data_IF_466726176058
#
_entry.id   IF_466726176058
#
_cell.length_a   1.000
_cell.length_b   1.000
_cell.length_c   1.000
_cell.angle_alpha   90.00
_cell.angle_beta   90.00
_cell.angle_gamma   90.00
#
_symmetry.space_group_name_H-M   'P 1'
#
loop_
_entity.id
_entity.type
_entity.pdbx_description
1 polymer ?
#
# COMPACT_ATOMS: atom_id res chain seq x y z
N UNK A 1 -9.92 -11.01 -19.11
CA UNK A 1 -9.94 -9.79 -19.47
C UNK A 1 -9.60 -9.62 -17.66
N UNK A 2 -8.82 -8.90 -17.23
CA UNK A 2 -8.85 -8.58 -14.85
C UNK A 2 -9.09 -7.51 -15.46
N UNK A 3 -10.20 -7.19 -14.42
CA UNK A 3 -10.46 -5.76 -13.78
C UNK A 3 -9.27 -4.87 -13.48
N UNK A 4 -8.95 -4.03 -13.75
CA UNK A 4 -7.58 -3.51 -13.20
C UNK A 4 -7.67 -2.38 -12.49
N UNK A 5 -9.22 -1.76 -12.49
CA UNK A 5 -9.78 -0.62 -11.72
C UNK A 5 -10.15 -1.13 -10.65
N UNK A 6 -10.33 0.33 -9.48
CA UNK A 6 -10.76 -0.49 -8.19
C UNK A 6 -10.71 -1.14 -6.94
N UNK A 7 -10.51 -0.81 -5.77
CA UNK A 7 -10.32 -1.74 -4.42
C UNK A 7 -12.04 -2.31 -4.22
N UNK A 8 -11.67 -3.54 -4.73
CA UNK A 8 -12.88 -4.61 -4.48
C UNK A 8 -13.03 -5.07 -3.06
N UNK A 9 -13.86 -5.66 -2.75
CA UNK A 9 -14.27 -6.64 -1.22
C UNK A 9 -15.09 -7.90 -1.87
N UNK A 10 -14.83 -8.33 -1.07
CA UNK A 10 -15.69 -9.93 -0.80
C UNK A 10 -16.14 -9.82 0.66
N UNK A 11 -17.03 -10.82 1.18
CA UNK A 11 -17.50 -10.96 2.17
C UNK A 11 -17.97 -12.34 2.05
N UNK A 12 -17.69 -12.97 1.18
CA UNK A 12 -18.75 -14.40 1.42
C UNK A 12 -18.00 -15.31 -0.22
N UNK A 13 -16.18 -15.35 0.44
CA UNK A 13 -15.43 -16.17 -0.09
C UNK A 13 -15.23 -16.06 -1.74
N UNK A 14 -15.42 -14.40 -2.31
CA UNK A 14 -15.62 -14.62 -3.75
C UNK A 14 -16.72 -14.47 -4.50
N UNK A 15 -17.42 -14.99 -3.95
CA UNK A 15 -19.26 -15.28 -4.40
C UNK A 15 -19.65 -13.89 -5.13
N UNK A 16 -19.65 -12.37 -4.58
CA UNK A 16 -19.67 -11.33 -4.61
C UNK A 16 -18.92 -10.20 -4.60
N UNK A 17 -18.79 -9.40 -4.84
CA UNK A 17 -17.70 -7.76 -4.64
C UNK A 17 -18.14 -7.09 -5.25
N UNK A 18 -17.97 -6.25 -3.67
CA UNK A 18 -18.79 -4.59 -3.76
C UNK A 18 -17.53 -3.71 -4.12
N UNK A 19 -17.47 -2.39 -4.45
CA UNK A 19 -16.35 -1.41 -4.62
C UNK A 19 -16.33 -0.76 -3.05
N UNK A 20 -15.06 -0.67 -2.47
CA UNK A 20 -14.76 0.07 -1.70
C UNK A 20 -13.67 1.32 -1.88
N UNK A 21 -13.83 1.83 -3.31
CA UNK A 21 -12.42 2.41 -3.41
C UNK A 21 -13.27 3.88 -2.81
N UNK A 22 -14.18 4.40 -2.81
CA UNK A 22 -14.55 5.29 -1.75
C UNK A 22 -14.02 6.88 -1.98
N UNK A 23 -13.21 7.55 -1.08
CA UNK A 23 -12.31 8.19 -1.18
C UNK A 23 -11.28 8.67 -1.66
N UNK A 24 -10.62 7.50 -2.53
CA UNK A 24 -9.25 6.99 -2.67
C UNK A 24 -8.96 8.19 -4.07
N UNK A 25 -7.89 9.24 -4.02
CA UNK A 25 -7.32 9.79 -5.27
C UNK A 25 -7.27 9.22 -6.76
N UNK A 26 -7.31 7.87 -6.87
CA UNK A 26 -7.21 6.88 -7.88
C UNK A 26 -7.61 5.75 -8.08
N UNK A 27 -8.08 4.95 -8.88
CA UNK A 27 -8.98 3.62 -8.89
C UNK A 27 -7.77 2.62 -9.13
N UNK A 28 -6.41 2.94 -9.63
CA UNK A 28 -5.46 2.09 -9.89
C UNK A 28 -4.52 1.88 -8.34
N UNK A 29 -3.92 0.74 -8.89
CA UNK A 29 -3.01 0.47 -8.11
C UNK A 29 -2.53 -1.21 -8.23
N UNK A 30 -1.56 -1.62 -7.07
CA UNK A 30 -0.52 -2.73 -7.52
C UNK A 30 -0.77 -3.43 -5.94
N UNK A 31 -0.64 -3.06 -5.12
CA UNK A 31 -0.29 -3.93 -3.38
C UNK A 31 -1.27 -3.73 -2.82
N UNK A 32 -1.97 -4.57 -2.03
CA UNK A 32 -2.83 -4.72 -1.04
C UNK A 32 -2.26 -5.31 0.16
N UNK A 33 -2.51 -5.02 1.38
CA UNK A 33 -2.08 -5.66 2.54
C UNK A 33 -3.09 -5.63 3.66
N UNK A 34 -3.62 -6.45 4.24
CA UNK A 34 -4.34 -6.49 5.53
C UNK A 34 -3.64 -6.02 6.60
N UNK A 35 -3.98 -5.71 7.57
CA UNK A 35 -3.42 -5.53 8.83
C UNK A 35 -3.41 -6.80 9.68
N UNK A 36 -2.02 -7.67 10.35
CA UNK A 36 -2.40 -9.00 11.28
C UNK A 36 -2.63 -9.10 12.55
N UNK A 37 -3.56 -8.06 12.99
CA UNK A 37 -4.63 -7.75 14.36
C UNK A 37 -5.50 -7.75 14.02
N UNK A 38 -6.15 -7.06 12.72
CA UNK A 38 -7.29 -6.11 12.52
C UNK A 38 -7.51 -6.21 11.44
N UNK A 39 -8.49 -7.35 11.05
CA UNK A 39 -9.38 -7.82 9.13
C UNK A 39 -9.55 -6.29 8.94
N UNK A 40 -10.65 -5.62 9.56
CA UNK A 40 -10.98 -4.33 9.22
C UNK A 40 -9.65 -3.35 8.34
N UNK A 41 -8.53 -3.44 8.92
CA UNK A 41 -7.56 -2.61 8.57
C UNK A 41 -6.59 -2.89 7.51
N UNK A 42 -6.73 -2.18 6.35
CA UNK A 42 -6.12 -2.34 5.29
C UNK A 42 -5.50 -1.23 4.78
N UNK A 43 -4.94 -1.73 3.71
CA UNK A 43 -3.50 -0.92 3.12
C UNK A 43 -3.35 -0.43 1.40
N UNK A 44 -3.50 0.17 0.59
CA UNK A 44 -2.99 0.32 -0.74
C UNK A 44 -2.16 1.55 -0.67
N UNK A 45 -1.56 1.19 -2.27
CA UNK A 45 -0.41 2.50 -2.46
C UNK A 45 -1.13 2.81 -4.00
N UNK A 46 -2.19 3.83 -4.19
CA UNK A 46 -2.89 4.46 -5.52
C UNK A 46 -1.23 5.33 -6.35
N UNK A 47 -1.59 5.19 -7.86
CA UNK A 47 -0.75 5.33 -9.04
C UNK A 47 -2.00 5.92 -9.11
N UNK A 48 -1.37 7.06 -10.38
CA UNK A 48 -2.13 7.75 -11.28
C UNK A 48 -3.18 7.15 -12.30
N UNK A 49 -2.42 6.20 -13.16
CA UNK A 49 -3.41 5.09 -14.45
C UNK A 49 -2.24 4.08 -14.18
N UNK A 50 -3.00 3.24 -15.59
CA UNK A 50 -2.23 2.53 -16.45
C UNK A 50 -1.58 2.58 -17.13
N UNK A 51 -1.22 4.25 -17.76
CA UNK A 51 -0.53 4.83 -18.46
C UNK A 51 0.39 5.20 -17.68
N UNK A 52 0.40 5.65 -16.65
CA UNK A 52 1.44 6.51 -15.58
C UNK A 52 1.17 5.62 -13.99
N UNK A 53 2.47 5.42 -14.54
CA UNK A 53 2.84 4.45 -13.01
C UNK A 53 3.73 5.19 -12.22
N UNK A 54 2.98 6.36 -11.29
CA UNK A 54 3.61 7.06 -9.95
C UNK A 54 2.55 7.77 -9.39
N UNK A 55 2.73 8.13 -8.48
CA UNK A 55 1.45 8.20 -7.03
C UNK A 55 1.17 9.54 -7.82
N UNK A 56 -0.25 9.56 -7.63
CA UNK A 56 -1.11 11.12 -8.00
C UNK A 56 -0.42 12.67 -6.93
N UNK A 57 0.08 13.21 -8.21
CA UNK A 57 0.14 14.16 -7.55
C UNK A 57 1.75 14.26 -7.65
N UNK A 58 2.49 12.88 -7.32
CA UNK A 58 3.96 12.85 -7.21
C UNK A 58 4.22 13.16 -5.95
N UNK A 59 3.16 12.34 -5.08
CA UNK A 59 3.16 12.30 -3.98
C UNK A 59 3.30 11.18 -3.25
N UNK A 60 4.12 10.08 -2.97
CA UNK A 60 3.78 9.07 -2.16
C UNK A 60 2.99 8.87 -1.12
N UNK A 61 2.07 8.24 -1.10
CA UNK A 61 0.87 7.98 -0.15
C UNK A 61 0.81 6.47 0.17
N UNK A 62 0.77 6.06 1.09
CA UNK A 62 -0.02 4.64 1.79
C UNK A 62 -1.28 5.08 2.31
N UNK A 63 -2.78 4.74 1.60
CA UNK A 63 -3.69 4.75 2.02
C UNK A 63 -4.29 3.66 2.90
N UNK A 64 -4.65 3.89 4.38
CA UNK A 64 -5.71 3.00 5.03
C UNK A 64 -7.03 3.58 5.40
N UNK A 65 -7.25 2.04 5.23
CA UNK A 65 -9.00 2.10 6.02
C UNK A 65 -8.89 1.27 7.32
N UNK A 66 -9.81 1.52 8.17
CA UNK A 66 -10.23 0.71 9.27
C UNK A 66 -11.46 0.31 9.71
N UNK A 67 -12.37 0.58 8.03
CA UNK A 67 -13.63 -0.15 8.03
C UNK A 67 -13.56 -1.44 6.95
N UNK A 68 -12.55 -1.64 6.40
CA UNK A 68 -12.35 -2.36 5.07
C UNK A 68 -12.60 -2.00 4.10
N UNK A 69 -12.07 -0.67 3.74
CA UNK A 69 -12.59 0.42 2.80
C UNK A 69 -13.74 1.31 2.69
N UNK A 70 -13.60 2.26 1.43
CA UNK A 70 -14.79 3.29 1.86
C UNK A 70 -14.56 4.31 1.98
N UNK A 71 -13.91 4.83 3.41
CA UNK A 71 -13.12 5.63 4.19
C UNK A 71 -11.44 5.57 4.11
N UNK A 72 -11.12 6.31 3.26
CA UNK A 72 -9.16 6.08 3.35
C UNK A 72 -8.58 7.35 3.65
N UNK A 73 -7.82 7.13 4.84
CA UNK A 73 -6.56 8.24 5.47
C UNK A 73 -5.65 7.91 4.46
N UNK A 74 -4.96 8.69 3.92
CA UNK A 74 -3.70 9.48 3.74
C UNK A 74 -2.87 9.02 4.65
N UNK A 75 -1.84 8.21 4.59
CA UNK A 75 -0.36 8.13 5.33
C UNK A 75 1.06 8.84 4.75
N UNK A 76 1.33 9.81 5.50
CA UNK A 76 2.31 10.83 4.94
C UNK A 76 3.75 10.56 5.38
N UNK A 77 3.85 11.01 6.61
CA UNK A 77 4.86 11.37 7.27
C UNK A 77 5.91 10.63 7.68
N UNK A 78 6.95 11.22 6.59
CA UNK A 78 7.77 10.56 6.28
C UNK A 78 8.43 9.92 4.72
N UNK A 79 7.39 10.54 3.88
CA UNK A 79 7.35 9.68 2.61
C UNK A 79 7.52 11.15 2.13
N UNK A 80 8.04 11.06 1.00
CA UNK A 80 8.05 11.86 -0.56
C UNK A 80 7.08 12.42 -0.49
N UNK A 81 6.48 13.85 -0.49
CA UNK A 81 5.85 14.78 -1.09
C UNK A 81 5.15 15.72 -2.22
N UNK A 82 6.78 15.57 -2.97
CA UNK A 82 6.78 15.76 -3.94
C UNK A 82 7.26 15.02 -5.11
N UNK A 83 7.64 15.61 -6.31
CA UNK A 83 8.94 14.68 -7.40
C UNK A 83 8.94 13.74 -7.18
N UNK A 84 7.71 12.78 -6.56
CA UNK A 84 8.42 11.17 -6.34
C UNK A 84 7.45 10.52 -7.81
N UNK A 85 8.54 9.98 -8.79
CA UNK A 85 8.05 9.45 -9.68
C UNK A 85 8.51 7.91 -9.75
N UNK A 86 7.76 6.89 -8.49
CA UNK A 86 8.27 5.52 -8.31
C UNK A 86 6.90 5.06 -8.43
N UNK A 87 6.99 3.52 -8.42
CA UNK A 87 5.78 3.00 -8.28
C UNK A 87 6.13 2.07 -7.36
N UNK A 88 5.01 1.21 -6.49
CA UNK A 88 4.85 0.43 -5.64
C UNK A 88 4.04 -0.97 -6.24
N UNK A 89 5.05 -2.60 -6.70
CA UNK A 89 4.45 -3.35 -7.40
C UNK A 89 3.86 -4.58 -6.32
N UNK A 90 3.04 -5.35 -7.52
CA UNK A 90 1.96 -6.08 -6.27
C UNK A 90 2.39 -7.06 -5.28
N UNK A 91 4.19 -7.40 -5.30
CA UNK A 91 4.62 -8.05 -4.46
C UNK A 91 5.38 -7.54 -3.42
N UNK A 92 5.79 -6.16 -3.62
CA UNK A 92 6.45 -5.26 -3.08
C UNK A 92 5.87 -4.40 -1.46
N UNK A 93 5.00 -5.24 -1.17
CA UNK A 93 4.69 -4.52 -0.08
C UNK A 93 4.18 -5.87 0.70
N UNK A 94 4.48 -5.90 2.24
CA UNK A 94 4.36 -6.99 3.26
C UNK A 94 4.62 -6.68 4.65
N UNK A 95 3.50 -7.07 5.65
CA UNK A 95 2.90 -6.91 6.98
C UNK A 95 3.76 -7.94 7.98
N UNK A 96 3.99 -7.79 8.90
CA UNK A 96 4.54 -8.64 9.88
C UNK A 96 3.36 -9.05 11.14
N UNK A 97 4.00 -9.80 11.92
CA UNK A 97 2.80 -10.13 12.97
C UNK A 97 3.15 -9.36 14.30
N UNK A 98 4.19 -8.53 14.34
CA UNK A 98 4.43 -8.09 15.56
C UNK A 98 3.47 -7.51 16.41
N UNK A 99 3.25 -7.40 17.99
CA UNK A 99 2.34 -6.99 18.47
C UNK A 99 2.09 -5.13 17.71
N UNK A 100 2.65 -4.19 17.72
CA UNK A 100 2.65 -3.03 16.69
C UNK A 100 2.80 -3.68 15.48
N UNK A 101 1.66 -4.13 14.56
CA UNK A 101 1.75 -4.39 13.19
C UNK A 101 2.97 -3.81 12.37
N UNK A 102 3.96 -4.37 12.20
CA UNK A 102 5.01 -3.49 11.09
C UNK A 102 4.51 -3.21 9.86
N UNK A 103 4.66 -2.10 8.48
CA UNK A 103 4.19 -2.21 7.53
C UNK A 103 5.81 -2.09 6.25
N UNK A 104 5.64 -2.77 5.48
CA UNK A 104 7.19 -2.55 4.81
C UNK A 104 6.44 -2.56 3.38
N UNK A 105 7.25 -1.76 2.56
CA UNK A 105 7.04 -1.22 0.84
C UNK A 105 8.08 -1.02 0.24
N UNK A 106 8.65 -1.66 -1.18
CA UNK A 106 9.40 -1.07 -1.96
C UNK A 106 8.95 -0.80 -3.36
N UNK A 107 9.99 0.30 -3.47
CA UNK A 107 9.54 1.03 -4.66
C UNK A 107 10.28 0.77 -5.81
N UNK A 108 9.90 0.95 -7.03
CA UNK A 108 10.57 0.74 -8.38
C UNK A 108 12.03 1.75 -8.36
N UNK A 109 12.21 2.69 -7.34
CA UNK A 109 12.86 3.33 -7.63
C UNK A 109 14.04 3.52 -6.52
N UNK A 110 14.20 1.69 -5.72
CA UNK A 110 15.22 1.01 -4.99
C UNK A 110 14.88 1.72 -3.76
N UNK A 111 14.12 2.04 -3.09
CA UNK A 111 13.56 2.43 -1.50
C UNK A 111 13.14 1.13 -0.80
N UNK A 112 13.09 1.05 0.08
CA UNK A 112 12.20 -0.02 0.99
C UNK A 112 12.10 1.42 2.20
N UNK A 113 10.76 0.82 2.35
CA UNK A 113 10.11 1.91 3.37
C UNK A 113 9.43 0.87 4.20
N UNK A 114 9.82 1.44 5.88
CA UNK A 114 9.36 0.61 7.23
C UNK A 114 8.44 1.31 8.04
N UNK A 115 7.14 1.12 8.37
CA UNK A 115 6.36 1.69 9.26
C UNK A 115 6.46 0.78 10.92
N UNK A 116 6.52 0.90 11.75
CA UNK A 116 6.87 0.26 13.16
C UNK A 116 5.77 0.32 13.98
N UNK A 117 4.44 1.51 13.34
CA UNK A 117 3.49 2.00 13.89
C UNK A 117 2.12 1.99 13.15
N UNK A 118 2.16 0.67 12.44
CA UNK A 118 0.24 0.72 11.58
C UNK A 118 0.31 1.43 10.48
N UNK A 119 1.62 2.15 10.40
CA UNK A 119 1.39 3.25 8.94
C UNK A 119 1.29 4.97 9.26
N UNK A 120 1.61 4.86 10.44
CA UNK A 120 1.10 6.10 11.19
C UNK A 120 2.77 7.06 11.18
N UNK A 121 3.78 6.31 10.85
CA UNK A 121 5.04 7.00 10.37
C UNK A 121 5.97 6.23 9.59
N UNK A 122 6.60 6.84 7.95
CA UNK A 122 7.68 5.83 7.62
C UNK A 122 9.12 6.21 7.73
N UNK A 123 10.15 5.67 7.62
CA UNK A 123 11.40 5.61 7.62
C UNK A 123 12.13 4.84 6.44
N UNK A 124 12.69 5.46 5.46
CA UNK A 124 13.44 4.74 4.38
C UNK A 124 14.58 3.82 5.06
N UNK A 125 14.85 2.23 4.99
CA UNK A 125 15.42 1.62 6.01
C UNK A 125 16.85 1.56 4.85
N UNK A 126 16.35 1.23 3.53
CA UNK A 126 17.57 0.88 2.71
C UNK A 126 17.01 1.89 1.32
N UNK A 127 17.85 2.57 0.58
CA UNK A 127 18.10 2.89 -0.42
C UNK A 127 18.75 2.40 -2.01
N UNK A 128 19.00 3.06 -2.86
CA UNK A 128 19.72 2.66 -3.86
C UNK A 128 20.42 0.99 -4.34
N UNK A 129 19.07 0.75 -4.13
CA UNK A 129 18.60 -0.79 -4.66
C UNK A 129 18.22 -0.65 -6.16
N UNK A 130 18.32 -1.79 -7.27
CA UNK A 130 17.54 -1.91 -8.31
C UNK A 130 16.26 -1.98 -7.83
N UNK A 131 15.58 -1.65 -8.72
CA UNK A 131 13.50 -1.56 -8.61
C UNK A 131 13.25 -3.19 -7.94
N UNK A 132 12.69 -2.44 -6.63
CA UNK A 132 12.37 -3.96 -5.82
C UNK A 132 11.18 -4.08 -6.35
N UNK A 133 11.09 -5.83 -6.34
CA UNK A 133 10.04 -6.24 -7.11
C UNK A 133 9.09 -7.02 -6.08
N UNK A 134 9.82 -7.74 -5.11
CA UNK A 134 8.89 -8.07 -4.20
C UNK A 134 9.73 -7.88 -2.60
N UNK A 135 8.59 -7.14 -1.39
CA UNK A 135 9.11 -6.82 0.31
C UNK A 135 8.64 -8.04 0.76
N UNK A 136 9.16 -9.36 1.36
CA UNK A 136 8.76 -10.20 2.51
C UNK A 136 9.16 -9.88 4.17
N UNK A 137 8.36 -10.44 4.57
CA UNK A 137 9.00 -9.74 5.98
C UNK A 137 8.61 -11.10 6.86
N UNK A 138 9.70 -11.52 8.13
CA UNK A 138 9.15 -12.86 8.33
C UNK A 138 9.73 -12.32 10.03
N UNK A 139 8.48 -12.67 11.05
CA UNK A 139 9.25 -12.42 12.81
C UNK A 139 10.20 -13.64 12.95
N UNK A 140 11.22 -13.22 13.60
CA UNK A 140 12.08 -14.56 14.31
C UNK A 140 11.73 -14.87 15.92
N UNK A 141 11.26 -15.71 16.23
CA UNK A 141 11.15 -16.52 17.78
C UNK A 141 12.29 -17.22 18.34
#
# INVERSE_FOLDING_TARGET
MQKHWDVMRSDDAGDTWREVSGNLPSDFGFPIAVHSHEPETVYVVPIKSDSEHYPPEGKLRVYRSRSGGGEWQALTKGLPQENCYVNVLRGAMSVDSLPSCGIYFGTTGGQVYASADGGDSWQAIVRDLPAVLSVEVQTLS
#
